data_IF_369368173770
#
_entry.id   IF_369368173770
#
_cell.length_a   1.000
_cell.length_b   1.000
_cell.length_c   1.000
_cell.angle_alpha   90.00
_cell.angle_beta   90.00
_cell.angle_gamma   90.00
#
_symmetry.space_group_name_H-M   'P 1'
#
loop_
_entity.id
_entity.type
_entity.pdbx_description
1 polymer ?
#
# COMPACT_ATOMS: atom_id res chain seq x y z
N UNK A 1 -23.02 36.52 -7.06
CA UNK A 1 -23.71 35.31 -6.56
C UNK A 1 -22.59 34.33 -6.95
N UNK A 2 -22.44 33.50 -5.64
CA UNK A 2 -21.22 32.29 -5.56
C UNK A 2 -21.43 31.19 -6.20
N UNK A 3 -20.48 31.26 -6.81
CA UNK A 3 -20.38 29.59 -7.37
C UNK A 3 -20.13 28.71 -6.23
N UNK A 4 -21.53 27.92 -6.24
CA UNK A 4 -21.20 26.74 -5.23
C UNK A 4 -20.24 25.63 -6.01
N UNK A 5 -19.40 25.20 -5.09
CA UNK A 5 -17.95 24.43 -5.79
C UNK A 5 -18.48 23.22 -5.70
N UNK A 6 -17.39 22.56 -6.61
CA UNK A 6 -17.46 21.13 -7.41
C UNK A 6 -17.77 20.06 -6.60
N UNK A 7 -18.32 19.06 -6.52
CA UNK A 7 -18.52 17.60 -6.13
C UNK A 7 -17.31 17.20 -5.42
N UNK A 8 -17.30 17.21 -4.17
CA UNK A 8 -16.36 16.64 -3.21
C UNK A 8 -16.57 15.45 -3.36
N UNK A 9 -16.23 14.33 -4.06
CA UNK A 9 -16.16 12.57 -4.20
C UNK A 9 -15.12 12.11 -3.39
N UNK A 10 -15.55 12.01 -2.17
CA UNK A 10 -14.23 11.44 -1.03
C UNK A 10 -13.28 10.46 -2.09
N UNK A 11 -12.08 10.68 -1.47
CA UNK A 11 -10.97 9.68 -2.61
C UNK A 11 -10.85 8.39 -2.65
N UNK A 12 -10.66 7.53 -3.54
CA UNK A 12 -10.80 6.44 -3.62
C UNK A 12 -9.36 5.61 -3.52
N UNK A 13 -9.59 4.16 -3.00
CA UNK A 13 -8.46 4.13 -2.42
C UNK A 13 -8.39 2.35 -2.98
N UNK A 14 -6.71 1.78 -3.03
CA UNK A 14 -6.56 0.16 -3.92
C UNK A 14 -5.74 -0.49 -2.93
N UNK A 15 -5.89 -1.48 -2.60
CA UNK A 15 -4.75 -2.60 -2.64
C UNK A 15 -4.77 -3.40 -3.83
N UNK A 16 -3.49 -3.49 -3.81
CA UNK A 16 -2.65 -4.14 -5.28
C UNK A 16 -1.93 -4.93 -4.68
N UNK A 17 -1.71 -6.23 -5.46
CA UNK A 17 -0.98 -7.54 -5.07
C UNK A 17 0.47 -7.12 -5.84
N UNK A 18 1.77 -6.89 -4.86
CA UNK A 18 3.13 -6.46 -5.25
C UNK A 18 3.95 -8.13 -5.07
N UNK A 19 5.03 -8.39 -5.86
CA UNK A 19 6.13 -9.52 -5.63
C UNK A 19 6.66 -8.61 -3.97
N UNK A 20 6.61 -9.76 -2.97
CA UNK A 20 7.43 -9.42 -1.94
C UNK A 20 8.61 -8.68 -1.30
N UNK A 21 9.23 -9.91 -2.31
CA UNK A 21 10.83 -9.68 -1.99
C UNK A 21 11.28 -8.04 -3.03
N UNK A 22 10.92 -8.04 -4.15
CA UNK A 22 11.01 -7.05 -4.76
C UNK A 22 10.43 -5.69 -4.38
N UNK A 23 9.32 -4.89 -3.81
CA UNK A 23 8.92 -4.58 -3.37
C UNK A 23 9.97 -3.31 -2.62
N UNK A 24 10.38 -4.45 -1.03
CA UNK A 24 10.96 -3.70 -0.40
C UNK A 24 12.64 -3.78 -1.02
N UNK A 25 13.18 -4.29 -1.98
CA UNK A 25 14.45 -3.73 -2.40
C UNK A 25 14.39 -2.44 -3.44
N UNK A 26 13.15 -2.94 -4.00
CA UNK A 26 13.15 -1.44 -5.20
C UNK A 26 12.55 -0.57 -4.56
N UNK A 27 12.32 0.00 -3.20
CA UNK A 27 12.06 0.85 -2.46
C UNK A 27 13.09 1.28 -2.00
N UNK A 28 13.96 0.45 -1.18
CA UNK A 28 15.22 0.90 -0.77
C UNK A 28 16.10 1.69 -1.84
N UNK A 29 16.03 1.01 -3.06
CA UNK A 29 17.21 1.41 -4.38
C UNK A 29 16.86 3.13 -4.46
N UNK A 30 15.33 3.08 -4.64
CA UNK A 30 14.80 4.87 -5.01
C UNK A 30 14.85 5.48 -3.66
N UNK A 31 14.70 5.45 -2.38
CA UNK A 31 15.31 6.16 -1.58
C UNK A 31 16.56 6.26 -1.29
N UNK A 32 17.74 5.78 -1.72
CA UNK A 32 18.95 5.44 -1.07
C UNK A 32 20.13 5.97 -2.63
N UNK A 33 18.84 6.00 -3.88
CA UNK A 33 19.35 6.61 -5.14
C UNK A 33 19.64 8.37 -4.67
N UNK A 34 18.40 8.86 -4.01
CA UNK A 34 18.67 10.48 -3.55
C UNK A 34 20.02 10.52 -3.05
N UNK A 35 20.40 9.52 -2.23
CA UNK A 35 21.45 10.10 -1.33
C UNK A 35 23.15 9.72 -2.56
N UNK A 36 22.81 9.70 -3.50
CA UNK A 36 24.04 9.18 -4.27
C UNK A 36 24.77 7.78 -4.59
N UNK A 37 23.79 6.90 -3.72
CA UNK A 37 24.80 5.79 -3.68
C UNK A 37 24.14 4.97 -4.95
N UNK A 38 24.42 4.48 -5.61
CA UNK A 38 23.99 3.99 -7.14
C UNK A 38 24.54 2.18 -6.74
N UNK A 39 24.76 1.91 -5.19
CA UNK A 39 24.77 0.10 -4.91
C UNK A 39 23.74 -0.62 -4.88
N UNK A 40 22.30 -0.11 -4.26
CA UNK A 40 21.42 -0.77 -4.23
C UNK A 40 20.55 -0.54 -5.27
N UNK A 41 21.02 0.61 -6.43
CA UNK A 41 19.81 0.46 -7.81
C UNK A 41 20.63 -0.87 -8.42
N UNK A 42 22.09 -0.55 -8.58
CA UNK A 42 22.71 -2.10 -9.16
C UNK A 42 22.29 -3.17 -9.10
N UNK A 43 22.50 -3.43 -7.43
CA UNK A 43 22.11 -4.83 -6.98
C UNK A 43 20.77 -5.05 -7.41
N UNK A 44 19.56 -4.23 -7.41
CA UNK A 44 18.16 -4.33 -7.58
C UNK A 44 17.93 -4.34 -9.02
N UNK A 45 18.68 -4.01 -9.81
CA UNK A 45 18.80 -4.37 -11.36
C UNK A 45 19.51 -5.68 -11.77
N UNK A 46 20.20 -6.60 -10.86
CA UNK A 46 20.59 -7.54 -11.32
C UNK A 46 19.63 -8.52 -10.83
N UNK A 47 18.38 -8.83 -10.48
CA UNK A 47 17.34 -9.21 -10.17
C UNK A 47 16.63 -9.47 -11.07
N UNK A 48 16.27 -10.93 -12.04
CA UNK A 48 16.09 -11.43 -13.08
C UNK A 48 14.80 -10.90 -13.85
N UNK A 49 13.56 -11.07 -12.57
CA UNK A 49 12.49 -10.23 -12.82
C UNK A 49 12.15 -8.70 -13.04
N UNK A 50 13.26 -8.31 -12.31
CA UNK A 50 13.16 -6.70 -12.95
C UNK A 50 13.94 -6.41 -13.77
N UNK A 51 15.03 -6.52 -14.38
CA UNK A 51 15.21 -6.83 -16.01
C UNK A 51 14.30 -6.94 -16.75
N UNK A 52 13.47 -8.50 -16.91
CA UNK A 52 12.43 -8.90 -17.55
C UNK A 52 11.18 -7.09 -17.44
N UNK A 53 10.83 -7.01 -16.47
CA UNK A 53 9.97 -6.00 -16.23
C UNK A 53 10.85 -4.52 -16.85
N UNK A 54 12.21 -4.10 -16.82
CA UNK A 54 11.82 -3.26 -18.10
C UNK A 54 11.87 -3.76 -19.15
N UNK A 55 12.45 -4.34 -19.78
CA UNK A 55 12.66 -4.94 -21.44
C UNK A 55 11.10 -4.78 -21.45
N UNK A 56 10.10 -5.36 -21.18
CA UNK A 56 8.64 -5.36 -21.40
C UNK A 56 8.20 -4.36 -21.65
N UNK A 57 8.37 -3.22 -21.22
CA UNK A 57 8.41 -1.57 -20.98
C UNK A 57 9.11 -0.66 -21.63
N UNK A 58 9.45 -1.49 -22.79
CA UNK A 58 11.01 -0.61 -23.81
C UNK A 58 11.83 0.21 -22.82
N UNK A 59 12.35 -0.18 -22.21
CA UNK A 59 13.47 0.20 -21.05
C UNK A 59 14.46 -0.84 -21.27
N UNK A 60 15.60 0.26 -22.06
CA UNK A 60 16.74 -0.91 -22.38
C UNK A 60 17.99 -0.63 -21.25
N UNK A 61 17.85 0.48 -20.78
CA UNK A 61 19.05 1.03 -20.18
C UNK A 61 18.59 1.33 -18.65
N UNK A 62 18.93 0.52 -17.72
CA UNK A 62 18.69 0.90 -16.44
C UNK A 62 19.81 0.74 -15.28
N UNK A 63 21.15 1.21 -16.11
CA UNK A 63 22.13 1.27 -14.89
C UNK A 63 22.38 2.02 -14.05
N UNK A 64 21.89 3.28 -14.56
CA UNK A 64 21.68 4.34 -13.52
C UNK A 64 20.18 4.57 -13.26
N UNK A 65 19.82 5.25 -12.16
CA UNK A 65 18.32 5.80 -11.98
C UNK A 65 17.77 6.67 -12.97
N UNK A 66 18.74 7.44 -13.19
CA UNK A 66 18.07 8.86 -14.30
C UNK A 66 18.19 8.68 -15.41
N UNK A 67 18.53 7.13 -15.99
CA UNK A 67 18.33 6.79 -17.39
C UNK A 67 16.56 6.57 -17.49
N UNK A 68 16.23 6.75 -16.64
CA UNK A 68 14.69 5.72 -16.92
C UNK A 68 13.88 7.07 -15.95
N UNK A 69 12.73 7.69 -17.09
CA UNK A 69 12.43 8.79 -17.46
C UNK A 69 10.97 9.07 -16.09
N UNK A 70 10.89 7.91 -16.28
CA UNK A 70 9.49 7.62 -15.16
C UNK A 70 10.01 8.00 -13.41
N UNK A 71 9.09 8.68 -12.71
CA UNK A 71 8.94 8.80 -11.50
C UNK A 71 9.40 7.99 -10.53
N UNK A 72 9.64 7.76 -9.51
CA UNK A 72 9.62 6.95 -8.33
C UNK A 72 8.63 5.95 -8.19
N UNK A 73 7.07 6.70 -7.74
CA UNK A 73 6.32 5.82 -7.60
C UNK A 73 5.46 4.96 -8.80
N UNK A 74 5.75 5.67 -10.10
CA UNK A 74 5.81 4.88 -11.41
C UNK A 74 6.74 3.28 -11.56
N UNK A 75 7.65 3.59 -11.08
CA UNK A 75 8.92 2.75 -11.12
C UNK A 75 8.70 1.22 -10.00
N UNK A 76 8.02 2.12 -8.74
CA UNK A 76 8.19 0.83 -7.87
C UNK A 76 6.91 -0.04 -7.80
N UNK A 77 5.99 0.78 -8.78
CA UNK A 77 4.32 0.05 -8.98
C UNK A 77 5.16 -1.06 -10.33
N UNK A 78 5.61 -0.45 -10.92
CA UNK A 78 5.24 -1.06 -12.48
C UNK A 78 6.20 -2.22 -12.29
N UNK A 79 7.58 -2.24 -11.75
CA UNK A 79 8.22 -3.38 -11.44
C UNK A 79 7.85 -4.36 -10.52
N UNK A 80 7.16 -3.97 -9.30
CA UNK A 80 6.81 -4.71 -8.27
C UNK A 80 5.46 -5.55 -8.31
N UNK A 81 4.48 -4.77 -8.78
CA UNK A 81 2.93 -5.29 -9.16
C UNK A 81 3.20 -6.65 -9.88
N UNK A 82 1.92 -7.36 -9.27
CA UNK A 82 2.21 -8.98 -9.66
C UNK A 82 1.10 -8.69 -10.83
N UNK A 83 1.38 -9.38 -12.09
CA UNK A 83 1.00 -9.96 -12.83
C UNK A 83 0.69 -11.51 -12.63
N UNK A 84 -1.02 -11.84 -13.94
CA UNK A 84 -0.82 -13.09 -14.15
C UNK A 84 -0.12 -13.96 -14.99
N UNK A 85 -0.76 -15.04 -15.78
CA UNK A 85 0.15 -15.68 -17.02
C UNK A 85 -0.32 -14.84 -18.36
N UNK A 86 -1.33 -13.70 -18.26
CA UNK A 86 -1.08 -12.92 -19.81
C UNK A 86 -0.88 -11.56 -19.47
N UNK A 87 0.17 -11.60 -18.46
CA UNK A 87 0.39 -10.35 -18.31
C UNK A 87 -0.77 -9.27 -17.98
N UNK A 88 -1.65 -9.54 -17.51
CA UNK A 88 -2.98 -9.00 -16.69
C UNK A 88 -2.70 -8.74 -15.15
N UNK A 89 -3.07 -7.65 -14.52
CA UNK A 89 -2.69 -7.08 -13.08
C UNK A 89 -3.70 -8.07 -12.29
N UNK A 90 -3.10 -8.82 -10.91
CA UNK A 90 -4.08 -9.98 -10.35
C UNK A 90 -4.83 -8.68 -9.10
N UNK A 91 -6.06 -9.74 -9.36
CA UNK A 91 -7.59 -8.91 -8.66
C UNK A 91 -7.43 -9.69 -7.02
N UNK A 92 -7.07 -8.41 -6.23
CA UNK A 92 -7.08 -9.38 -5.00
C UNK A 92 -8.68 -9.16 -4.18
N UNK A 93 -9.12 -10.23 -4.02
CA UNK A 93 -10.66 -9.80 -3.83
C UNK A 93 -11.88 -10.03 -4.44
N UNK A 94 -12.97 -10.22 -4.14
CA UNK A 94 -14.34 -9.47 -5.31
C UNK A 94 -14.08 -8.21 -5.49
N UNK A 95 -15.23 -7.64 -6.36
CA UNK A 95 -15.32 -6.29 -6.68
C UNK A 95 -15.74 -5.64 -5.48
N UNK A 96 -16.68 -6.49 -4.68
CA UNK A 96 -17.49 -5.99 -3.74
C UNK A 96 -16.87 -5.45 -2.56
N UNK A 97 -15.77 -6.27 -2.11
CA UNK A 97 -14.74 -6.02 -1.49
C UNK A 97 -13.86 -4.91 -1.57
N UNK A 98 -13.83 -4.89 -2.77
CA UNK A 98 -12.63 -3.82 -3.27
C UNK A 98 -13.29 -2.22 -3.40
N UNK A 99 -14.67 -2.22 -3.76
CA UNK A 99 -15.39 -1.29 -3.47
C UNK A 99 -16.09 -0.67 -2.75
N UNK A 100 -15.89 -1.47 -1.47
CA UNK A 100 -16.26 -1.48 0.20
C UNK A 100 -15.00 -0.80 0.46
N UNK A 101 -13.64 -1.59 0.60
CA UNK A 101 -12.61 -0.94 0.85
C UNK A 101 -12.41 0.48 0.49
N UNK A 102 -12.41 0.69 -0.84
CA UNK A 102 -11.92 1.83 -1.46
C UNK A 102 -12.88 2.94 -1.06
N UNK A 103 -13.84 2.80 -1.37
CA UNK A 103 -15.20 3.96 -0.45
C UNK A 103 -15.48 3.67 0.49
N UNK A 104 -15.08 3.72 1.70
CA UNK A 104 -15.30 3.58 3.22
C UNK A 104 -16.49 5.16 3.36
N UNK A 105 -17.89 4.95 4.15
CA UNK A 105 -18.70 6.21 4.23
C UNK A 105 -18.11 6.94 5.48
N UNK A 106 -16.88 7.52 5.09
CA UNK A 106 -16.25 8.44 5.86
C UNK A 106 -15.32 9.70 5.50
N UNK A 107 -15.75 10.70 6.07
CA UNK A 107 -14.83 11.91 5.07
C UNK A 107 -13.60 11.72 4.39
N UNK A 108 -12.83 10.75 4.86
CA UNK A 108 -11.57 10.36 4.56
C UNK A 108 -11.91 9.39 3.35
N UNK A 109 -12.38 8.67 2.96
CA UNK A 109 -12.90 7.68 1.91
C UNK A 109 -12.01 6.73 2.53
N UNK A 110 -10.93 6.69 3.47
CA UNK A 110 -10.07 5.62 3.87
C UNK A 110 -10.69 4.35 4.60
N UNK A 111 -10.77 3.38 3.93
CA UNK A 111 -11.06 2.10 5.06
C UNK A 111 -9.76 1.54 6.16
N UNK A 112 -8.30 1.80 5.91
CA UNK A 112 -7.04 1.92 6.64
C UNK A 112 -7.29 2.61 7.59
N UNK A 113 -7.11 3.98 6.87
CA UNK A 113 -7.05 5.41 8.34
C UNK A 113 -8.46 5.37 9.40
N UNK A 114 -9.48 5.27 8.91
CA UNK A 114 -10.99 4.44 10.02
C UNK A 114 -10.58 3.64 10.78
N UNK A 115 -9.95 2.07 10.54
CA UNK A 115 -9.45 1.19 11.39
C UNK A 115 -8.51 1.88 12.50
N UNK A 116 -7.46 2.40 12.01
CA UNK A 116 -6.15 2.86 12.84
C UNK A 116 -7.17 4.01 13.71
N UNK A 117 -7.74 5.12 13.27
CA UNK A 117 -8.50 5.65 14.26
C UNK A 117 -9.27 5.88 15.18
N UNK A 118 -10.22 4.22 15.32
CA UNK A 118 -10.95 3.98 16.10
C UNK A 118 -10.83 2.75 16.74
N UNK A 119 -9.09 2.03 16.25
CA UNK A 119 -8.55 0.80 17.43
C UNK A 119 -8.16 1.21 18.26
N UNK A 120 -8.85 0.77 19.70
CA UNK A 120 -8.28 1.39 20.77
C UNK A 120 -7.31 -0.24 21.68
N UNK A 121 -5.87 0.15 22.33
CA UNK A 121 -5.51 -0.95 22.90
C UNK A 121 -6.38 -1.02 24.22
N UNK A 122 -6.10 -2.95 24.55
CA UNK A 122 -7.23 -3.35 25.48
C UNK A 122 -6.56 -3.31 27.33
N UNK A 123 -5.12 -3.11 27.17
CA UNK A 123 -4.22 -3.23 28.08
C UNK A 123 -3.79 -4.70 28.81
N UNK A 124 -3.94 -5.88 28.06
CA UNK A 124 -3.86 -7.13 28.28
C UNK A 124 -2.22 -7.39 28.19
N UNK A 125 -1.69 -8.71 28.46
CA UNK A 125 -0.81 -9.26 28.17
C UNK A 125 -0.38 -9.18 26.97
N UNK A 126 -1.26 -8.74 25.81
CA UNK A 126 -0.74 -9.00 24.03
C UNK A 126 -0.74 -7.68 23.70
N UNK A 127 -0.29 -6.73 24.27
CA UNK A 127 0.73 -5.11 23.85
C UNK A 127 1.16 -5.23 22.87
N UNK A 128 1.70 -6.48 22.15
CA UNK A 128 2.42 -7.02 21.52
C UNK A 128 2.04 -7.16 20.02
N UNK A 129 0.52 -7.83 20.05
CA UNK A 129 -0.59 -8.05 18.82
C UNK A 129 -0.96 -6.87 18.77
N UNK A 130 -1.21 -6.12 20.01
CA UNK A 130 -2.06 -4.34 19.13
C UNK A 130 -0.26 -3.61 18.74
N UNK A 131 0.46 -3.53 19.07
CA UNK A 131 1.47 -2.73 18.31
C UNK A 131 1.88 -3.18 17.11
N UNK A 132 2.04 -4.48 16.44
CA UNK A 132 1.75 -5.22 15.46
C UNK A 132 0.59 -4.71 14.58
N UNK A 133 -0.51 -4.37 15.11
CA UNK A 133 -1.71 -4.31 14.37
C UNK A 133 -1.30 -2.62 13.65
N UNK A 134 -1.04 -1.95 14.60
CA UNK A 134 -0.72 -0.71 14.79
C UNK A 134 -0.01 -0.06 13.65
N UNK A 135 1.52 -0.70 13.97
CA UNK A 135 2.33 -1.05 12.88
C UNK A 135 2.13 -0.87 11.65
N UNK A 136 1.40 -2.36 11.03
CA UNK A 136 1.16 -2.56 9.80
C UNK A 136 -0.02 -1.86 9.28
N UNK A 137 -0.76 -1.15 9.74
CA UNK A 137 -1.72 -0.08 9.55
C UNK A 137 -0.81 1.13 8.95
N UNK A 138 0.24 1.56 9.76
CA UNK A 138 0.92 2.69 9.81
C UNK A 138 1.73 2.51 8.70
N UNK A 139 2.42 1.09 8.37
CA UNK A 139 2.65 0.84 6.99
C UNK A 139 2.23 1.09 5.64
N UNK A 140 0.50 0.92 5.32
CA UNK A 140 0.09 1.16 4.84
C UNK A 140 -0.29 2.42 4.59
N UNK A 141 -0.14 3.20 5.60
CA UNK A 141 -0.79 4.93 5.04
C UNK A 141 0.69 5.14 5.46
N UNK A 142 2.16 5.82 5.49
CA UNK A 142 2.65 6.32 5.84
C UNK A 142 4.41 6.11 5.53
N UNK A 143 4.19 4.58 5.03
CA UNK A 143 5.72 4.29 4.77
C UNK A 143 5.94 4.76 3.56
N UNK A 144 5.40 5.42 2.49
CA UNK A 144 5.86 6.07 1.20
C UNK A 144 5.72 7.87 1.61
N UNK A 145 5.59 8.17 2.86
CA UNK A 145 5.05 9.49 3.16
C UNK A 145 6.41 9.99 2.90
N UNK A 146 6.39 11.83 3.26
CA UNK A 146 7.41 12.63 3.64
C UNK A 146 8.01 12.55 4.80
N UNK A 147 7.68 12.08 5.48
CA UNK A 147 8.30 12.02 6.84
C UNK A 147 9.39 10.68 6.80
N UNK A 148 9.42 9.74 6.10
CA UNK A 148 9.69 8.95 5.99
C UNK A 148 10.76 8.43 4.48
N UNK A 149 10.41 9.45 3.12
CA UNK A 149 11.49 9.50 2.21
C UNK A 149 12.20 10.86 1.90
N UNK A 150 11.45 11.66 2.51
CA UNK A 150 12.38 13.36 2.56
C UNK A 150 11.89 14.11 1.93
N UNK A 151 10.50 13.81 1.18
CA UNK A 151 9.92 14.84 0.33
C UNK A 151 8.20 14.20 -0.12
N UNK A 152 7.23 14.60 -0.70
CA UNK A 152 6.27 13.75 -1.12
C UNK A 152 5.77 13.73 -2.51
N UNK A 153 7.30 12.79 -2.97
CA UNK A 153 7.15 11.95 -4.45
C UNK A 153 6.15 11.16 -4.36
N UNK A 154 6.06 10.47 -3.51
CA UNK A 154 5.09 9.46 -3.24
C UNK A 154 3.48 9.51 -3.46
N UNK A 155 3.15 10.99 -3.00
CA UNK A 155 2.15 11.85 -2.87
C UNK A 155 1.72 12.84 -4.24
N UNK A 156 2.81 12.60 -5.14
CA UNK A 156 2.81 13.43 -6.44
C UNK A 156 2.72 12.69 -7.42
N UNK A 157 2.79 11.67 -7.47
CA UNK A 157 3.03 10.80 -8.81
C UNK A 157 2.94 11.01 -10.17
N UNK A 158 2.75 10.29 -11.14
CA UNK A 158 2.60 11.05 -12.46
C UNK A 158 1.38 10.27 -12.91
N UNK A 159 0.43 10.82 -13.67
CA UNK A 159 -0.69 9.81 -14.01
C UNK A 159 -1.58 9.71 -12.70
N UNK A 160 -1.32 10.42 -11.65
CA UNK A 160 -2.18 10.96 -10.00
C UNK A 160 -2.04 9.07 -9.21
N UNK A 161 -0.58 8.78 -9.76
CA UNK A 161 0.09 7.77 -8.75
C UNK A 161 0.22 8.01 -7.50
N UNK A 162 -0.80 7.81 -7.05
CA UNK A 162 -0.12 8.45 -5.07
C UNK A 162 -0.02 6.88 -4.44
N UNK A 163 0.90 6.74 -3.90
CA UNK A 163 1.26 5.63 -3.23
C UNK A 163 2.06 5.59 -1.70
N UNK A 164 0.66 5.08 -0.76
CA UNK A 164 0.36 5.53 0.47
C UNK A 164 1.70 4.68 1.24
N UNK A 165 1.77 3.26 1.08
CA UNK A 165 2.27 2.49 1.84
C UNK A 165 2.35 0.95 1.38
N UNK A 166 3.44 -0.02 1.57
CA UNK A 166 3.60 -1.27 1.08
C UNK A 166 3.35 -2.26 2.22
N UNK A 167 3.15 -3.33 1.90
CA UNK A 167 3.53 -4.79 3.24
C UNK A 167 4.12 -5.39 2.69
N UNK A 168 5.37 -6.33 2.55
CA UNK A 168 5.53 -7.38 2.39
C UNK A 168 4.90 -8.68 2.57
N UNK A 169 4.67 -10.00 2.12
CA UNK A 169 3.76 -11.29 2.59
C UNK A 169 3.92 -11.43 3.86
N UNK A 170 5.18 -11.44 4.43
CA UNK A 170 4.83 -11.51 5.99
C UNK A 170 4.18 -10.73 6.98
N UNK A 171 4.69 -9.02 6.64
CA UNK A 171 3.89 -8.34 6.87
C UNK A 171 2.30 -8.24 6.99
N UNK A 172 2.17 -9.03 5.60
CA UNK A 172 0.62 -8.89 5.38
C UNK A 172 0.28 -10.30 6.10
N UNK A 173 0.78 -11.17 6.45
CA UNK A 173 0.15 -12.38 7.33
C UNK A 173 0.36 -12.00 8.94
N UNK A 174 1.41 -11.13 9.56
CA UNK A 174 0.84 -10.28 10.56
C UNK A 174 -0.34 -10.03 10.48
N UNK A 175 0.05 -8.88 10.55
CA UNK A 175 -1.70 -7.39 9.76
C UNK A 175 -2.87 -8.93 10.06
N UNK A 176 -3.02 -10.00 9.05
CA UNK A 176 -4.09 -10.54 9.44
C UNK A 176 -4.44 -11.19 10.13
N UNK A 177 -3.50 -11.70 11.35
CA UNK A 177 -2.74 -11.97 12.47
C UNK A 177 -3.64 -11.51 13.51
N UNK A 178 -3.68 -10.32 13.27
CA UNK A 178 -3.30 -9.08 14.60
C UNK A 178 -4.42 -9.04 14.53
N UNK A 179 -5.25 -8.27 13.06
CA UNK A 179 -6.56 -7.83 13.00
C UNK A 179 -7.26 -8.79 13.37
N UNK A 180 -7.56 -10.40 13.58
CA UNK A 180 -8.16 -10.88 13.82
C UNK A 180 -8.05 -11.76 15.58
N UNK A 181 -6.66 -11.62 15.91
CA UNK A 181 -6.47 -12.46 16.77
C UNK A 181 -6.30 -11.66 18.22
N UNK A 182 -7.51 -10.43 18.40
CA UNK A 182 -7.93 -9.59 19.59
C UNK A 182 -6.83 -8.73 19.94
N UNK A 183 -6.42 -8.67 21.25
CA UNK A 183 -6.04 -7.60 21.84
C UNK A 183 -5.82 -5.78 21.43
N UNK A 184 -6.90 -5.86 21.01
CA UNK A 184 -8.02 -3.96 20.56
C UNK A 184 -9.47 -4.17 20.58
N UNK A 185 -9.77 -3.23 20.96
CA UNK A 185 -11.33 -3.09 21.25
C UNK A 185 -11.98 -1.94 20.19
N UNK A 186 -13.15 -1.27 20.13
CA UNK A 186 -13.58 -0.43 18.87
C UNK A 186 -13.58 0.60 19.91
N UNK A 187 -13.33 1.91 19.36
CA UNK A 187 -13.39 3.42 20.39
C UNK A 187 -15.09 3.50 20.41
N UNK A 188 -14.97 3.81 21.77
CA UNK A 188 -16.21 4.08 22.67
C UNK A 188 -17.24 5.19 21.79
N UNK A 189 -16.47 6.29 21.34
CA UNK A 189 -16.87 6.93 20.14
C UNK A 189 -16.72 7.07 18.97
N UNK A 190 -16.58 6.03 18.46
CA UNK A 190 -16.95 5.50 17.13
C UNK A 190 -18.21 6.70 16.44
N UNK A 191 -17.54 6.85 15.26
CA UNK A 191 -18.49 7.98 14.04
C UNK A 191 -19.75 6.88 13.67
N UNK A 192 -19.52 5.94 13.20
CA UNK A 192 -20.27 4.88 12.75
C UNK A 192 -20.41 3.79 13.17
N UNK A 193 -21.37 3.49 13.92
CA UNK A 193 -21.66 2.18 14.63
C UNK A 193 -21.27 1.02 13.62
N UNK A 194 -20.36 0.09 14.14
CA UNK A 194 -20.04 -1.22 13.80
C UNK A 194 -19.04 -0.73 12.41
N UNK A 195 -18.91 0.62 11.96
CA UNK A 195 -17.74 1.21 10.57
C UNK A 195 -16.62 0.21 11.38
N UNK A 196 -15.99 -0.11 12.17
CA UNK A 196 -14.66 -0.83 12.41
C UNK A 196 -14.87 -2.65 11.88
N UNK A 197 -16.00 -3.01 12.54
CA UNK A 197 -16.15 -3.93 12.06
C UNK A 197 -16.06 -4.18 10.48
N UNK A 198 -17.51 -3.50 9.78
CA UNK A 198 -17.81 -3.39 8.83
C UNK A 198 -15.93 -3.46 7.95
N UNK A 199 -15.54 -2.12 8.27
CA UNK A 199 -13.91 -1.87 7.36
C UNK A 199 -12.96 -3.06 7.38
N UNK A 200 -12.96 -3.71 8.68
CA UNK A 200 -12.07 -4.77 9.15
C UNK A 200 -12.71 -6.76 8.08
N UNK A 201 -14.12 -6.58 8.09
CA UNK A 201 -14.21 -7.08 6.80
C UNK A 201 -13.79 -7.36 5.37
N UNK A 202 -13.92 -6.30 5.24
CA UNK A 202 -13.92 -6.01 3.79
C UNK A 202 -12.35 -6.26 3.71
N UNK A 203 -11.26 -5.52 4.66
CA UNK A 203 -10.12 -5.42 4.48
C UNK A 203 -9.40 -6.72 4.50
N UNK A 204 -10.27 -7.35 5.63
CA UNK A 204 -10.16 -9.13 5.71
C UNK A 204 -9.85 -10.11 4.06
N UNK A 205 -10.73 -9.34 4.00
CA UNK A 205 -10.96 -9.91 2.68
C UNK A 205 -10.06 -10.01 1.34
N UNK A 206 -9.30 -8.98 1.63
CA UNK A 206 -8.39 -8.51 0.61
C UNK A 206 -7.22 -9.31 0.83
N UNK A 207 -6.70 -9.56 2.54
CA UNK A 207 -5.83 -9.92 2.86
C UNK A 207 -5.28 -11.20 2.69
N UNK A 208 -7.18 -11.61 2.70
CA UNK A 208 -6.69 -13.70 2.80
C UNK A 208 -6.95 -13.99 0.90
N UNK A 209 -6.95 -13.06 0.23
CA UNK A 209 -7.00 -12.90 -1.61
C UNK A 209 -5.57 -12.78 -1.48
N UNK A 210 -4.48 -11.80 -0.57
CA UNK A 210 -2.84 -11.59 -1.09
C UNK A 210 -2.33 -12.74 -0.56
N UNK A 211 -2.77 -13.43 0.64
CA UNK A 211 -2.20 -14.43 1.36
C UNK A 211 -2.23 -15.46 0.43
N UNK A 212 -3.18 -16.09 -0.40
CA UNK A 212 -3.72 -16.92 -1.32
C UNK A 212 -2.59 -16.80 -2.20
N UNK A 213 -2.38 -15.80 -2.71
CA UNK A 213 -1.06 -15.36 -4.22
C UNK A 213 0.00 -15.22 -3.86
N UNK A 214 0.28 -15.56 -2.56
CA UNK A 214 1.92 -15.01 -1.84
C UNK A 214 2.36 -13.88 -2.05
N UNK A 215 1.38 -12.74 -2.27
CA UNK A 215 1.98 -11.58 -2.61
C UNK A 215 1.81 -10.44 -1.26
N UNK A 216 2.78 -9.63 -1.28
CA UNK A 216 2.68 -8.12 -0.49
C UNK A 216 1.52 -7.27 -1.23
N UNK A 217 0.99 -6.13 -0.24
CA UNK A 217 0.20 -5.15 -1.01
C UNK A 217 0.75 -3.38 -0.86
N UNK A 218 0.11 -2.86 -2.35
CA UNK A 218 0.80 -1.37 -2.31
C UNK A 218 -0.84 -1.27 -1.90
N UNK A 219 -1.01 0.01 -1.21
CA UNK A 219 -2.00 0.85 -0.70
C UNK A 219 -1.70 2.15 -1.63
N UNK A 220 -2.77 2.57 -2.63
CA UNK A 220 -2.78 3.86 -2.91
C UNK A 220 -4.33 4.41 -2.94
N UNK A 221 -3.84 5.60 -3.17
CA UNK A 221 -5.18 6.87 -3.00
C UNK A 221 -4.96 7.12 -4.42
N UNK A 222 -6.60 7.52 -4.99
CA UNK A 222 -6.31 8.15 -6.34
C UNK A 222 -7.52 9.36 -6.07
N UNK A 223 -6.98 10.12 -7.14
CA UNK A 223 -7.36 11.90 -7.19
C UNK A 223 -9.01 11.62 -7.41
#
# INVERSE_FOLDING_TARGET
MMNQNHDNTTAFYTLDGCHSGLVSDVFKALVSSQKKSNEEWTMMCEHPKIQERFRTQGIDDWNVRDAISWDDPTVLFTLTRMLDVDGVPIMLGEDRNRERFGRFPHHTGSTIQYVRENIRDMGSQTNELYEDLVEHLDFLLIRCNSDVVGDERYMKGSGGLNIMGYLTYEEVKTLRSTLLGGGWSVAKDEPIDGGVRDAIRHLNALLIAAERRGSGLIHRKHA
#
